data_IF_273793257337
#
_entry.id   IF_273793257337
#
_cell.length_a   1.000
_cell.length_b   1.000
_cell.length_c   1.000
_cell.angle_alpha   90.00
_cell.angle_beta   90.00
_cell.angle_gamma   90.00
#
_symmetry.space_group_name_H-M   'P 1'
#
loop_
_entity.id
_entity.type
_entity.pdbx_description
1 polymer ?
#
# COMPACT_ATOMS: atom_id res chain seq x y z
N UNK A 1 -12.97 -29.99 -9.83
CA UNK A 1 -11.67 -29.30 -10.59
C UNK A 1 -11.93 -28.12 -10.53
N UNK A 2 -11.68 -26.89 -9.77
CA UNK A 2 -12.05 -25.76 -9.07
C UNK A 2 -10.94 -24.69 -10.04
N UNK A 3 -11.91 -24.48 -11.20
CA UNK A 3 -11.72 -23.31 -12.23
C UNK A 3 -11.59 -22.35 -11.47
N UNK A 4 -10.10 -21.86 -10.69
CA UNK A 4 -9.83 -20.55 -10.50
C UNK A 4 -9.70 -19.49 -11.79
N UNK A 5 -10.66 -18.78 -12.19
CA UNK A 5 -10.86 -18.25 -13.03
C UNK A 5 -9.66 -17.25 -12.71
N UNK A 6 -8.34 -17.08 -14.47
CA UNK A 6 -7.62 -16.29 -14.38
C UNK A 6 -8.58 -15.11 -14.38
N UNK A 7 -8.26 -14.35 -13.62
CA UNK A 7 -8.45 -12.73 -12.75
C UNK A 7 -7.28 -12.09 -13.83
N UNK A 8 -7.33 -11.19 -14.55
CA UNK A 8 -6.67 -10.20 -15.61
C UNK A 8 -5.82 -10.04 -14.09
N UNK A 9 -4.24 -9.98 -13.72
CA UNK A 9 -3.18 -9.89 -13.37
C UNK A 9 -3.84 -8.39 -12.44
N UNK A 10 -3.65 -7.87 -11.29
CA UNK A 10 -4.07 -6.48 -10.81
C UNK A 10 -3.29 -5.66 -11.83
N UNK A 11 -3.66 -4.50 -11.76
CA UNK A 11 -3.18 -3.19 -12.78
C UNK A 11 -2.13 -2.16 -12.11
N UNK A 12 -1.62 -2.68 -10.58
CA UNK A 12 -0.56 -2.46 -9.59
C UNK A 12 0.28 -3.80 -9.52
N UNK A 13 1.35 -3.51 -8.96
CA UNK A 13 2.04 -4.67 -7.93
C UNK A 13 1.70 -5.33 -7.13
N UNK A 14 2.12 -6.38 -7.02
CA UNK A 14 1.67 -7.23 -5.07
C UNK A 14 2.21 -6.26 -4.66
N UNK A 15 1.17 -6.47 -3.26
CA UNK A 15 1.56 -5.41 -1.85
C UNK A 15 1.58 -6.34 -0.76
N UNK A 16 2.40 -5.84 0.09
CA UNK A 16 2.30 -6.61 1.53
C UNK A 16 2.38 -5.48 2.93
N UNK A 17 2.41 -6.15 3.88
CA UNK A 17 2.54 -5.00 4.83
C UNK A 17 2.10 -3.80 4.99
N UNK A 18 0.72 -3.51 5.29
CA UNK A 18 0.10 -2.33 4.85
C UNK A 18 0.71 -1.48 5.83
N UNK A 19 0.41 -0.54 6.52
CA UNK A 19 0.29 0.33 7.74
C UNK A 19 0.03 1.84 7.34
N UNK A 20 -0.97 2.68 7.89
CA UNK A 20 -1.17 4.14 7.71
C UNK A 20 0.11 4.67 8.16
N UNK A 21 0.53 5.88 7.12
CA UNK A 21 1.31 6.87 7.09
C UNK A 21 0.99 8.03 8.21
N UNK A 22 -0.10 8.15 8.57
CA UNK A 22 -0.72 9.30 9.43
C UNK A 22 -1.77 8.90 10.28
N UNK A 23 -2.10 9.59 11.15
CA UNK A 23 -3.48 9.51 12.04
C UNK A 23 -4.85 9.73 11.22
N UNK A 24 -5.38 10.34 9.69
CA UNK A 24 -5.89 10.84 9.17
C UNK A 24 -6.20 9.60 8.23
N UNK A 25 -5.42 8.63 7.98
CA UNK A 25 -5.07 7.34 7.06
C UNK A 25 -5.73 7.87 5.61
N UNK A 26 -5.15 9.17 5.21
CA UNK A 26 -5.30 9.54 4.14
C UNK A 26 -4.11 8.35 2.87
N UNK A 27 -3.26 8.04 3.91
CA UNK A 27 -2.02 7.61 2.70
C UNK A 27 -1.19 6.06 3.47
N UNK A 28 -1.27 5.34 2.77
CA UNK A 28 -0.74 3.93 3.17
C UNK A 28 0.94 3.70 3.16
N UNK A 29 1.74 3.26 3.68
CA UNK A 29 3.08 2.80 3.74
C UNK A 29 2.83 1.11 3.39
N UNK A 30 3.42 0.71 2.39
CA UNK A 30 3.61 -0.84 2.23
C UNK A 30 4.81 -1.29 1.13
N UNK A 31 4.82 -2.11 1.24
CA UNK A 31 6.15 -2.63 0.53
C UNK A 31 5.39 -2.97 -1.19
N UNK A 32 6.15 -3.00 -2.01
CA UNK A 32 5.24 -3.16 -3.84
C UNK A 32 6.73 -4.16 -4.38
N UNK A 33 6.37 -5.26 -4.93
CA UNK A 33 6.78 -6.15 -5.89
C UNK A 33 7.29 -5.17 -6.99
N UNK A 34 8.88 -4.96 -6.73
CA UNK A 34 9.14 -4.05 -8.21
C UNK A 34 9.84 -4.99 -9.20
N UNK A 35 9.53 -5.57 -10.26
CA UNK A 35 10.29 -6.25 -11.15
C UNK A 35 12.01 -6.85 -11.14
N UNK A 36 12.43 -5.27 -10.87
CA UNK A 36 14.15 -5.53 -10.81
C UNK A 36 14.47 -5.49 -10.01
N UNK A 37 13.81 -4.66 -8.53
CA UNK A 37 14.78 -4.71 -7.17
C UNK A 37 13.79 -5.86 -6.14
N UNK A 38 12.90 -6.56 -6.66
CA UNK A 38 12.21 -6.91 -5.41
C UNK A 38 11.36 -5.89 -4.71
N UNK A 39 10.90 -6.88 -3.43
CA UNK A 39 9.88 -5.55 -2.47
C UNK A 39 10.79 -4.24 -2.01
N UNK A 40 10.15 -3.08 -2.12
CA UNK A 40 10.34 -1.97 -1.97
C UNK A 40 9.77 -1.24 -1.52
N UNK A 41 9.96 -0.46 -0.37
CA UNK A 41 9.23 0.41 0.19
C UNK A 41 8.14 1.62 -0.69
N UNK A 42 6.81 1.34 -0.44
CA UNK A 42 6.11 2.55 -1.37
C UNK A 42 5.03 3.16 -0.51
N UNK A 43 4.76 4.37 -0.58
CA UNK A 43 3.73 4.98 0.02
C UNK A 43 2.80 5.75 -0.88
N UNK A 44 1.74 5.09 -0.94
CA UNK A 44 0.36 4.82 -1.54
C UNK A 44 -0.44 5.86 -1.12
N UNK A 45 0.04 7.01 -2.38
CA UNK A 45 -1.08 8.32 -2.09
C UNK A 45 -2.34 8.09 -3.21
N UNK A 46 -3.70 7.86 -2.99
CA UNK A 46 -4.64 7.43 -4.04
C UNK A 46 -4.67 8.89 -5.12
N UNK A 47 -4.15 10.06 -4.38
CA UNK A 47 -4.40 11.24 -5.51
C UNK A 47 -3.17 11.21 -6.40
N UNK A 48 -2.14 10.38 -6.08
CA UNK A 48 -0.59 10.32 -6.89
C UNK A 48 -1.03 9.73 -8.63
N UNK A 49 -0.70 11.00 -9.49
CA UNK A 49 -1.10 10.82 -10.50
C UNK A 49 0.37 10.40 -11.85
N UNK A 50 1.39 10.67 -10.78
CA UNK A 50 3.07 10.32 -11.15
C UNK A 50 3.48 8.90 -11.29
N UNK A 51 2.96 8.07 -10.68
CA UNK A 51 2.92 6.78 -10.91
C UNK A 51 2.46 5.83 -11.75
N UNK A 52 3.09 4.62 -12.08
CA UNK A 52 3.35 3.92 -13.62
C UNK A 52 1.94 3.27 -13.32
N UNK A 53 0.86 3.19 -12.38
CA UNK A 53 0.15 2.61 -12.24
C UNK A 53 -0.99 3.22 -11.52
N UNK A 54 -2.49 2.76 -11.58
CA UNK A 54 -3.29 3.35 -10.88
C UNK A 54 -3.53 3.52 -9.77
N UNK A 55 -2.85 4.14 -8.66
CA UNK A 55 -3.55 4.54 -6.86
C UNK A 55 -4.28 4.64 -6.45
N UNK A 56 -5.36 5.08 -7.05
CA UNK A 56 -6.67 5.07 -6.24
C UNK A 56 -7.35 3.35 -6.45
N UNK A 57 -6.69 2.83 -7.31
CA UNK A 57 -7.59 1.81 -7.75
C UNK A 57 -6.64 0.13 -6.37
N UNK A 58 -5.44 0.71 -6.37
CA UNK A 58 -4.61 0.35 -5.68
C UNK A 58 -5.21 0.20 -4.23
N UNK A 59 -5.61 1.31 -3.70
CA UNK A 59 -5.81 2.01 -2.38
C UNK A 59 -6.98 1.28 -2.11
N UNK A 60 -7.97 1.42 -3.19
CA UNK A 60 -9.18 0.68 -2.94
C UNK A 60 -9.00 -1.08 -2.57
N UNK A 61 -7.99 -1.67 -3.68
CA UNK A 61 -7.80 -2.80 -3.11
C UNK A 61 -7.11 -3.59 -1.83
N UNK A 62 -6.34 -2.40 -1.53
CA UNK A 62 -5.71 -2.79 -0.20
C UNK A 62 -6.50 -2.48 1.01
N UNK A 63 -7.37 -1.51 0.80
CA UNK A 63 -8.25 -1.15 1.80
C UNK A 63 -9.51 -2.49 2.37
N UNK A 64 -10.05 -2.39 1.13
CA UNK A 64 -10.82 -4.07 0.91
C UNK A 64 -10.03 -5.43 1.26
N UNK A 65 -8.59 -5.81 0.85
CA UNK A 65 -7.84 -6.85 1.75
C UNK A 65 -7.60 -6.46 3.31
N UNK A 66 -7.40 -5.19 3.94
CA UNK A 66 -7.79 -5.19 5.22
C UNK A 66 -6.50 -4.94 5.70
N UNK A 67 -6.29 -5.18 7.02
CA UNK A 67 -5.21 -5.91 8.11
C UNK A 67 -4.60 -4.72 7.70
N UNK A 68 -4.55 -3.49 7.36
CA UNK A 68 -3.49 -2.16 7.58
C UNK A 68 -3.56 -1.90 9.40
N UNK A 69 -1.91 -1.96 9.06
CA UNK A 69 -1.42 -1.45 10.76
C UNK A 69 -1.87 -0.30 11.29
N UNK A 70 -1.91 -0.11 12.14
CA UNK A 70 -2.85 1.36 12.67
C UNK A 70 -1.36 2.65 12.94
N UNK A 71 -1.19 3.21 12.16
CA UNK A 71 -0.28 4.70 12.34
C UNK A 71 0.06 4.83 14.11
N UNK A 72 1.59 4.97 14.00
CA UNK A 72 1.99 5.10 15.39
C UNK A 72 2.82 6.23 15.47
N UNK A 73 2.70 7.42 15.74
CA UNK A 73 3.06 8.55 16.44
C UNK A 73 4.68 8.38 17.00
N UNK A 74 5.24 9.42 16.33
CA UNK A 74 7.06 9.33 16.91
C UNK A 74 6.59 9.99 18.85
N UNK A 75 7.05 9.41 19.35
CA UNK A 75 7.23 10.13 21.08
C UNK A 75 7.38 11.26 21.06
N UNK A 76 7.20 11.88 21.75
CA UNK A 76 7.32 13.65 22.18
C UNK A 76 9.09 14.03 22.23
N UNK A 77 9.65 14.68 21.75
CA UNK A 77 11.21 14.75 22.36
C UNK A 77 10.96 14.94 23.45
N UNK A 78 12.70 14.18 23.91
CA UNK A 78 13.11 14.30 25.18
C UNK A 78 12.81 15.45 25.89
N UNK A 79 12.10 15.37 27.22
CA UNK A 79 13.01 16.81 27.85
C UNK A 79 14.37 16.67 28.12
N UNK A 80 14.83 18.49 28.21
CA UNK A 80 15.94 18.66 27.79
C UNK A 80 16.55 18.18 29.40
#
# INVERSE_FOLDING_TARGET
MTDQTDAPAPAFPAFRAPAYADAGGARINLEIEHPVFGWIPFTLDPADTGADFDTAAMAAAVTAAGGIAAYVAPPPPAAP
#
